data_IF_560773448283
#
_entry.id   IF_560773448283
#
_cell.length_a   1.000
_cell.length_b   1.000
_cell.length_c   1.000
_cell.angle_alpha   90.00
_cell.angle_beta   90.00
_cell.angle_gamma   90.00
#
_symmetry.space_group_name_H-M   'P 1'
#
loop_
_entity.id
_entity.type
_entity.pdbx_description
1 polymer ?
#
# COMPACT_ATOMS: atom_id res chain seq x y z
N UNK A 1 -12.38 -6.27 24.80
CA UNK A 1 -12.85 -5.45 23.71
C UNK A 1 -11.68 -4.23 23.46
N UNK A 2 -10.67 -3.79 22.10
CA UNK A 2 -10.08 -3.12 22.64
C UNK A 2 -10.72 -1.53 21.88
N UNK A 3 -10.36 -0.48 22.02
CA UNK A 3 -10.54 0.75 21.90
C UNK A 3 -10.94 1.28 20.37
N UNK A 4 -9.85 0.65 19.59
CA UNK A 4 -9.68 0.29 17.91
C UNK A 4 -11.29 -0.24 17.46
N UNK A 5 -10.97 -1.42 18.00
CA UNK A 5 -12.37 -2.19 18.15
C UNK A 5 -13.76 -1.63 18.07
N UNK A 6 -13.92 -1.24 19.73
CA UNK A 6 -15.00 -0.27 20.16
C UNK A 6 -15.56 0.58 19.20
N UNK A 7 -14.18 2.14 18.98
CA UNK A 7 -14.93 3.28 18.60
C UNK A 7 -15.40 2.73 17.00
N UNK A 8 -14.71 1.34 16.03
CA UNK A 8 -14.88 0.91 14.66
C UNK A 8 -16.24 0.64 14.74
N UNK A 9 -16.78 -0.15 15.88
CA UNK A 9 -18.47 -0.66 16.14
C UNK A 9 -19.51 0.50 16.36
N UNK A 10 -18.64 1.85 17.31
CA UNK A 10 -19.51 2.47 17.35
C UNK A 10 -19.34 3.95 16.40
N UNK A 11 -19.45 4.11 15.50
CA UNK A 11 -19.24 5.42 14.70
C UNK A 11 -19.72 6.40 14.98
N UNK A 12 -21.38 5.71 15.12
CA UNK A 12 -22.46 6.71 14.84
C UNK A 12 -22.61 7.75 16.44
N UNK A 13 -22.24 7.09 17.50
CA UNK A 13 -22.20 7.20 18.72
C UNK A 13 -21.05 8.00 18.87
N UNK A 14 -19.96 8.04 18.19
CA UNK A 14 -18.98 9.19 18.32
C UNK A 14 -19.41 10.50 17.21
N UNK A 15 -19.86 9.82 16.20
CA UNK A 15 -20.79 10.86 15.35
C UNK A 15 -21.48 12.30 16.18
N UNK A 16 -22.39 11.41 17.33
CA UNK A 16 -22.86 11.75 18.10
C UNK A 16 -22.63 13.01 19.15
N UNK A 17 -21.53 12.57 19.72
CA UNK A 17 -20.30 13.11 20.69
C UNK A 17 -20.09 14.16 20.00
N UNK A 18 -19.40 14.06 18.88
CA UNK A 18 -18.73 15.18 18.43
C UNK A 18 -19.74 16.16 17.71
N UNK A 19 -21.11 15.73 17.80
CA UNK A 19 -21.85 17.08 17.15
C UNK A 19 -22.68 17.45 18.04
N UNK A 20 -22.61 17.30 19.85
CA UNK A 20 -23.12 17.43 20.86
C UNK A 20 -21.56 18.41 21.31
N UNK A 21 -20.06 18.19 20.49
CA UNK A 21 -19.16 19.27 21.04
C UNK A 21 -18.43 18.72 22.30
N UNK A 22 -18.41 17.23 22.08
CA UNK A 22 -17.45 16.68 23.11
C UNK A 22 -15.87 16.80 22.53
N UNK A 23 -14.97 17.85 23.23
CA UNK A 23 -13.92 17.88 22.83
C UNK A 23 -12.91 16.85 22.90
N UNK A 24 -13.07 15.64 23.34
CA UNK A 24 -12.59 14.10 23.50
C UNK A 24 -12.36 13.57 22.32
N UNK A 25 -13.52 13.69 21.19
CA UNK A 25 -13.71 13.07 20.12
C UNK A 25 -12.84 14.41 18.31
N UNK A 26 -12.47 13.19 17.66
CA UNK A 26 -12.43 13.84 16.53
C UNK A 26 -12.91 13.43 15.17
N UNK A 27 -13.11 14.43 14.28
CA UNK A 27 -13.43 13.71 12.81
C UNK A 27 -12.31 13.85 11.99
N UNK A 28 -11.66 12.44 11.64
CA UNK A 28 -9.98 12.73 10.77
C UNK A 28 -10.71 11.70 9.45
N UNK A 29 -9.80 12.19 8.59
CA UNK A 29 -10.00 11.55 7.32
C UNK A 29 -8.95 10.32 7.60
N UNK A 30 -9.28 9.21 7.09
CA UNK A 30 -8.52 7.63 6.74
C UNK A 30 -7.47 8.06 5.43
N UNK A 31 -6.03 8.15 5.62
CA UNK A 31 -4.93 8.32 4.71
C UNK A 31 -4.81 7.58 4.41
N UNK A 32 -5.65 6.39 4.27
CA UNK A 32 -5.37 5.28 2.91
C UNK A 32 -7.04 5.60 2.26
N UNK A 33 -7.99 4.98 2.73
CA UNK A 33 -9.20 4.56 1.96
C UNK A 33 -9.99 6.12 2.02
N UNK A 34 -9.97 7.43 2.42
CA UNK A 34 -10.40 8.54 2.24
C UNK A 34 -11.88 8.56 3.33
N UNK A 35 -12.05 7.32 3.68
CA UNK A 35 -13.12 7.27 5.06
C UNK A 35 -13.02 8.30 5.92
N UNK A 36 -13.89 8.88 6.31
CA UNK A 36 -14.13 9.80 7.57
C UNK A 36 -14.60 9.00 8.72
N UNK A 37 -14.43 9.32 9.44
CA UNK A 37 -14.13 8.46 10.82
C UNK A 37 -13.97 9.59 12.36
N UNK A 38 -14.43 8.94 12.89
CA UNK A 38 -14.74 9.68 14.85
C UNK A 38 -14.45 9.05 15.82
N UNK A 39 -13.29 9.21 16.53
CA UNK A 39 -11.94 8.59 17.25
C UNK A 39 -11.78 9.85 18.31
N UNK A 40 -11.62 8.93 19.73
CA UNK A 40 -11.03 9.73 20.70
C UNK A 40 -9.27 9.45 20.87
N UNK A 41 -9.11 8.30 19.78
CA UNK A 41 -7.45 8.46 19.71
C UNK A 41 -7.06 9.76 18.63
N UNK A 42 -6.04 10.41 19.90
CA UNK A 42 -5.62 11.53 19.25
C UNK A 42 -4.42 11.34 17.73
N UNK A 43 -3.76 10.18 17.93
CA UNK A 43 -3.03 9.86 16.76
C UNK A 43 -3.68 9.14 15.54
N UNK A 44 -4.44 8.56 15.25
CA UNK A 44 -5.58 8.10 14.80
C UNK A 44 -5.19 8.61 12.63
N UNK A 45 -4.84 7.61 12.22
CA UNK A 45 -4.73 8.06 11.21
C UNK A 45 -5.48 7.00 9.99
N UNK A 46 -5.49 5.71 10.41
CA UNK A 46 -6.56 5.45 9.30
C UNK A 46 -7.82 4.78 10.25
N UNK A 47 -9.00 4.22 9.13
CA UNK A 47 -10.08 3.79 10.24
C UNK A 47 -9.81 2.20 10.52
N UNK A 48 -8.87 1.70 10.40
CA UNK A 48 -8.29 0.09 10.78
C UNK A 48 -6.57 0.05 10.35
N UNK A 49 -6.29 -0.18 11.84
CA UNK A 49 -4.81 -0.42 11.80
C UNK A 49 -4.39 -1.63 10.73
N UNK A 50 -4.79 -3.04 11.24
CA UNK A 50 -5.35 -3.96 10.79
C UNK A 50 -5.19 -3.75 8.84
N UNK A 51 -6.28 -3.43 8.81
CA UNK A 51 -6.37 -3.26 7.50
C UNK A 51 -5.46 -1.67 6.42
N UNK A 52 -6.45 -0.79 6.82
CA UNK A 52 -5.58 0.26 6.23
C UNK A 52 -4.23 1.06 6.41
N UNK A 53 -3.96 0.81 8.17
CA UNK A 53 -2.80 1.19 8.10
C UNK A 53 -1.19 0.25 7.76
N UNK A 54 -2.10 -1.21 7.88
CA UNK A 54 -0.92 -2.63 7.35
C UNK A 54 -0.54 -2.45 5.58
N UNK A 55 -1.62 -1.99 4.92
CA UNK A 55 -1.78 -1.82 3.33
C UNK A 55 -0.61 -0.84 3.26
N UNK A 56 -0.40 0.67 3.77
CA UNK A 56 0.81 1.85 3.86
C UNK A 56 1.85 1.22 4.14
N UNK A 57 1.82 0.26 5.35
CA UNK A 57 2.92 -0.01 5.55
C UNK A 57 3.60 -0.81 4.97
N UNK A 58 2.88 -2.35 4.36
CA UNK A 58 3.75 -2.75 3.25
C UNK A 58 3.78 -2.23 1.81
N UNK A 59 3.01 -1.31 1.48
CA UNK A 59 3.40 0.14 0.39
C UNK A 59 4.31 0.72 0.76
N UNK A 60 4.94 1.36 1.85
CA UNK A 60 6.03 2.21 2.38
C UNK A 60 7.40 0.64 2.34
N UNK A 61 6.94 -0.62 2.97
CA UNK A 61 8.38 -1.07 2.62
C UNK A 61 8.58 -1.78 1.24
N UNK A 62 7.71 -1.67 0.60
CA UNK A 62 7.80 -2.54 -1.25
C UNK A 62 8.69 -1.23 -1.87
N UNK A 63 8.06 0.54 -1.60
CA UNK A 63 8.42 1.32 -2.47
C UNK A 63 10.40 1.40 -1.75
N UNK A 64 10.49 1.29 -0.54
CA UNK A 64 12.29 1.09 0.15
C UNK A 64 12.50 0.04 -0.47
N UNK A 65 12.44 -0.91 -0.48
CA UNK A 65 13.03 -2.30 -1.14
C UNK A 65 13.49 -2.25 -2.70
N UNK A 66 12.11 -1.62 -3.43
CA UNK A 66 12.61 -0.69 -5.03
C UNK A 66 13.67 -0.50 -5.06
N UNK A 67 13.27 0.62 -4.12
CA UNK A 67 14.65 2.14 -4.31
C UNK A 67 16.39 1.46 -3.72
N UNK A 68 15.70 0.92 -2.84
CA UNK A 68 17.05 -0.11 -2.63
C UNK A 68 18.18 -0.74 -3.46
N UNK A 69 17.10 -1.74 -4.53
CA UNK A 69 17.34 -2.32 -5.45
C UNK A 69 18.19 -1.80 -6.28
N UNK A 70 17.93 -0.27 -6.87
CA UNK A 70 18.24 0.14 -7.80
C UNK A 70 17.42 -0.34 -9.31
N UNK A 71 18.52 0.07 -10.23
CA UNK A 71 17.85 -0.59 -11.91
C UNK A 71 18.69 -1.56 -12.23
N UNK A 72 17.93 -2.57 -12.94
CA UNK A 72 18.55 -3.70 -13.74
C UNK A 72 18.84 -3.30 -14.93
N UNK A 73 19.68 -4.27 -15.96
CA UNK A 73 19.54 -4.21 -17.63
C UNK A 73 18.44 -5.32 -17.75
N UNK A 74 17.66 -4.38 -18.89
CA UNK A 74 16.82 -5.95 -19.90
C UNK A 74 17.65 -6.70 -20.22
N UNK A 75 17.61 -7.95 -19.98
CA UNK A 75 18.04 -9.16 -20.97
C UNK A 75 17.17 -9.16 -22.61
N UNK A 76 16.74 -8.65 -22.52
CA UNK A 76 16.48 -8.58 -23.98
C UNK A 76 16.84 -7.22 -24.97
N UNK A 77 16.90 -6.46 -24.49
CA UNK A 77 17.50 -5.00 -25.15
C UNK A 77 18.23 -4.25 -25.01
N UNK A 78 18.42 -4.40 -23.51
CA UNK A 78 19.99 -3.55 -23.00
C UNK A 78 19.67 -2.25 -21.98
N UNK A 79 17.90 -2.46 -22.18
CA UNK A 79 17.95 -0.83 -21.41
C UNK A 79 18.03 -0.82 -19.66
N UNK A 80 18.31 0.06 -19.05
CA UNK A 80 18.11 -0.20 -17.51
C UNK A 80 16.69 -0.13 -17.47
N UNK A 81 15.97 -0.64 -16.11
CA UNK A 81 14.29 -0.26 -15.54
C UNK A 81 14.67 -0.24 -14.43
N UNK A 82 13.38 -0.51 -13.80
CA UNK A 82 13.74 -0.19 -12.47
C UNK A 82 12.59 -1.45 -11.60
N UNK A 83 13.35 -2.45 -10.98
CA UNK A 83 12.61 -4.03 -10.91
C UNK A 83 11.67 -4.09 -9.93
N UNK A 84 10.42 -4.12 -10.66
CA UNK A 84 9.32 -4.65 -9.19
C UNK A 84 9.89 -6.08 -8.04
N UNK A 85 10.19 -6.93 -9.20
CA UNK A 85 10.56 -8.36 -8.18
C UNK A 85 12.07 -8.22 -8.33
N UNK A 86 12.70 -9.01 -7.01
CA UNK A 86 14.16 -8.99 -6.96
C UNK A 86 14.94 -9.83 -8.55
N UNK A 87 14.16 -10.83 -9.05
CA UNK A 87 14.77 -11.70 -10.10
C UNK A 87 14.06 -11.23 -11.28
N UNK A 88 13.62 -10.27 -11.60
CA UNK A 88 13.42 -9.23 -12.45
C UNK A 88 14.55 -9.31 -13.81
N UNK A 89 13.92 -9.80 -14.45
CA UNK A 89 15.24 -9.97 -15.95
C UNK A 89 14.98 -8.78 -17.08
N UNK A 90 13.57 -8.58 -17.15
CA UNK A 90 12.64 -7.62 -18.48
C UNK A 90 12.29 -6.37 -17.86
N UNK A 91 12.57 -5.24 -18.84
CA UNK A 91 11.80 -4.12 -18.37
C UNK A 91 10.47 -3.94 -18.49
N UNK A 92 9.77 -5.10 -19.75
CA UNK A 92 8.20 -4.95 -19.70
C UNK A 92 8.25 -6.45 -20.03
N UNK A 93 6.72 -6.76 -20.51
CA UNK A 93 6.05 -8.09 -20.95
C UNK A 93 6.88 -8.22 -22.32
N UNK A 94 6.33 -7.17 -23.55
CA UNK A 94 6.73 -7.51 -24.56
C UNK A 94 8.50 -8.15 -24.74
N UNK A 95 9.39 -7.48 -23.99
CA UNK A 95 11.00 -7.73 -24.13
C UNK A 95 10.74 -9.32 -23.01
N UNK A 96 9.83 -9.90 -22.53
CA UNK A 96 9.82 -10.98 -21.35
C UNK A 96 9.31 -11.80 -22.93
N UNK A 97 8.46 -11.83 -23.61
CA UNK A 97 7.76 -12.68 -24.64
C UNK A 97 9.03 -13.01 -25.60
N UNK A 98 9.65 -11.74 -26.19
CA UNK A 98 10.69 -11.84 -27.00
C UNK A 98 11.54 -12.46 -26.73
N UNK A 99 12.25 -12.73 -24.96
CA UNK A 99 13.04 -13.34 -25.15
C UNK A 99 12.93 -15.02 -24.55
N UNK A 100 11.41 -15.15 -24.45
CA UNK A 100 10.78 -16.53 -24.54
C UNK A 100 10.83 -17.16 -25.84
N UNK A 101 10.34 -16.13 -26.84
CA UNK A 101 10.27 -16.90 -28.29
C UNK A 101 11.94 -17.39 -28.44
N UNK A 102 13.38 -16.54 -28.42
CA UNK A 102 14.12 -16.58 -28.23
C UNK A 102 14.57 -17.92 -28.11
N UNK A 103 14.34 -18.32 -27.01
CA UNK A 103 14.71 -19.02 -25.61
C UNK A 103 14.14 -20.22 -26.80
N UNK A 104 12.85 -21.03 -27.25
CA UNK A 104 12.03 -21.60 -27.44
C UNK A 104 12.80 -21.85 -29.43
N UNK A 105 13.32 -21.04 -29.81
CA UNK A 105 13.74 -21.38 -31.42
C UNK A 105 15.29 -21.97 -31.02
N UNK A 106 15.87 -21.23 -30.00
CA UNK A 106 17.08 -21.88 -30.14
C UNK A 106 17.61 -23.45 -29.09
N UNK A 107 16.12 -23.88 -29.24
CA UNK A 107 16.22 -25.29 -27.97
C UNK A 107 15.75 -26.35 -28.79
N UNK A 108 15.22 -25.95 -30.16
CA UNK A 108 15.25 -27.11 -31.17
C UNK A 108 15.80 -27.28 -32.06
#
# INVERSE_FOLDING_TARGET
>A
MTTEQWERENQDTLMEYFIDGDPSVRRIQCEYCRKVIYTQTRNRKYCSFQTCGHKMLNLRKSLKKRAERGTYTCACCGEQFLPIRADARYCSNGCRQKGYRQRKANAG
#
